data_IF_411753669838
#
_entry.id   IF_411753669838
#
_cell.length_a   1.000
_cell.length_b   1.000
_cell.length_c   1.000
_cell.angle_alpha   90.00
_cell.angle_beta   90.00
_cell.angle_gamma   90.00
#
_symmetry.space_group_name_H-M   'P 1'
#
loop_
_entity.id
_entity.type
_entity.pdbx_description
1 polymer ?
#
# COMPACT_ATOMS: atom_id res chain seq x y z
N UNK A 1 62.26 41.87 -26.62
CA UNK A 1 62.10 40.86 -26.19
C UNK A 1 60.55 40.60 -25.99
N UNK A 2 60.00 39.38 -26.82
CA UNK A 2 58.73 39.33 -26.53
C UNK A 2 58.92 38.03 -25.98
N UNK A 3 57.74 38.25 -24.63
CA UNK A 3 57.08 36.88 -24.04
C UNK A 3 55.74 38.07 -23.07
N UNK A 4 54.46 37.59 -23.14
CA UNK A 4 53.55 36.31 -23.41
C UNK A 4 52.17 36.66 -23.22
N UNK A 5 51.02 36.08 -24.10
CA UNK A 5 49.76 36.32 -23.66
C UNK A 5 49.40 35.09 -22.53
N UNK A 6 48.40 35.99 -21.60
CA UNK A 6 48.22 34.33 -20.75
C UNK A 6 46.60 35.08 -20.33
N UNK A 7 45.62 34.66 -21.38
CA UNK A 7 44.35 33.71 -21.35
C UNK A 7 43.74 34.26 -20.11
N UNK A 8 42.72 34.94 -20.85
CA UNK A 8 41.14 34.66 -20.30
C UNK A 8 40.72 33.69 -19.30
N UNK A 9 40.11 34.11 -18.20
CA UNK A 9 39.52 33.66 -17.15
C UNK A 9 38.02 32.90 -17.61
N UNK A 10 37.91 31.69 -17.52
CA UNK A 10 36.54 31.59 -18.37
C UNK A 10 35.96 31.10 -16.77
N UNK A 11 34.97 31.58 -16.77
CA UNK A 11 33.54 31.76 -15.91
C UNK A 11 33.05 30.20 -15.41
N UNK A 12 32.81 29.88 -14.54
CA UNK A 12 32.56 28.24 -14.36
C UNK A 12 31.48 28.62 -13.51
N UNK A 13 30.12 29.23 -14.39
CA UNK A 13 28.57 29.38 -14.13
C UNK A 13 28.48 27.65 -13.72
N UNK A 14 28.51 27.59 -11.86
CA UNK A 14 27.86 26.17 -11.69
C UNK A 14 26.13 26.28 -11.67
N UNK A 15 25.61 25.30 -12.55
CA UNK A 15 24.41 24.86 -12.52
C UNK A 15 23.95 23.54 -12.09
N UNK A 16 23.58 23.80 -10.17
CA UNK A 16 22.78 22.84 -9.22
C UNK A 16 22.09 22.32 -10.03
N UNK A 17 22.08 20.90 -11.18
CA UNK A 17 21.01 19.94 -10.73
C UNK A 17 20.39 19.40 -9.60
N UNK A 18 19.22 20.22 -9.21
CA UNK A 18 18.86 19.54 -8.36
C UNK A 18 17.97 18.14 -8.50
N UNK A 19 18.70 17.10 -8.17
CA UNK A 19 17.41 15.58 -8.40
C UNK A 19 16.55 15.83 -7.41
N UNK A 20 15.48 15.95 -8.17
CA UNK A 20 14.04 15.31 -7.33
C UNK A 20 14.30 14.12 -7.07
N UNK A 21 14.09 13.49 -6.34
CA UNK A 21 13.98 12.03 -6.32
C UNK A 21 12.34 11.76 -6.10
N UNK A 22 11.52 11.57 -7.32
CA UNK A 22 10.15 10.70 -7.36
C UNK A 22 10.08 9.79 -5.57
N UNK A 23 9.70 10.51 -4.89
CA UNK A 23 9.00 9.46 -3.77
C UNK A 23 7.42 8.57 -4.35
N UNK A 24 8.05 7.43 -4.52
CA UNK A 24 7.04 6.21 -4.63
C UNK A 24 5.98 6.68 -3.46
N UNK A 25 4.84 6.80 -3.40
CA UNK A 25 3.95 6.99 -2.72
C UNK A 25 3.64 5.34 -2.51
N UNK A 26 3.04 5.19 -1.21
CA UNK A 26 3.19 3.99 -0.77
C UNK A 26 1.53 3.33 -0.95
N UNK A 27 1.24 2.59 -1.38
CA UNK A 27 0.13 1.57 -1.49
C UNK A 27 -0.47 1.20 -0.16
N UNK A 28 -1.24 2.17 0.00
CA UNK A 28 -2.13 2.00 1.55
C UNK A 28 -3.43 1.31 1.35
N UNK A 29 -3.91 0.32 2.55
CA UNK A 29 -5.20 -0.10 2.83
C UNK A 29 -5.29 0.45 4.20
N UNK A 30 -6.57 1.18 3.81
CA UNK A 30 -7.16 1.21 5.37
C UNK A 30 -8.78 0.39 5.86
N UNK A 31 -9.12 0.28 7.14
CA UNK A 31 -10.62 0.16 6.77
C UNK A 31 -11.01 1.17 8.45
N UNK A 32 -12.64 1.58 8.00
CA UNK A 32 -13.45 1.70 9.08
C UNK A 32 -13.81 0.39 10.17
N UNK A 33 -13.32 -0.45 10.16
CA UNK A 33 -14.34 -1.78 10.54
C UNK A 33 -13.22 -2.42 11.93
N UNK A 34 -12.42 -1.70 11.75
CA UNK A 34 -11.18 -2.32 12.69
C UNK A 34 -10.84 -0.69 13.79
N UNK A 35 -11.01 -0.97 15.05
CA UNK A 35 -10.36 -0.15 15.65
C UNK A 35 -9.61 -0.93 16.69
N UNK A 36 -8.59 0.06 16.80
CA UNK A 36 -7.27 -0.06 18.20
C UNK A 36 -7.21 -2.03 18.11
N UNK A 37 -7.07 -2.27 17.13
CA UNK A 37 -6.90 -3.80 16.70
C UNK A 37 -7.90 -4.64 17.30
N UNK A 38 -9.59 -4.03 17.64
CA UNK A 38 -10.58 -4.23 17.83
C UNK A 38 -11.73 -4.28 16.44
N UNK A 39 -12.77 -5.19 16.49
CA UNK A 39 -13.70 -5.96 15.29
C UNK A 39 -15.06 -5.70 16.04
N UNK A 40 -16.20 -5.50 15.57
CA UNK A 40 -17.69 -5.10 15.95
C UNK A 40 -18.05 -6.93 16.11
N UNK A 41 -18.68 -7.08 16.91
CA UNK A 41 -19.04 -8.94 16.95
C UNK A 41 -19.81 -9.35 15.45
N UNK A 42 -20.44 -8.27 14.48
CA UNK A 42 -21.34 -8.74 13.22
C UNK A 42 -20.01 -9.15 12.36
N UNK A 43 -18.18 -8.98 12.39
CA UNK A 43 -17.19 -9.26 11.66
C UNK A 43 -17.03 -10.82 12.04
N UNK A 44 -17.37 -11.19 13.12
CA UNK A 44 -16.93 -12.51 13.41
C UNK A 44 -17.96 -13.63 12.56
N UNK A 45 -17.82 -15.06 12.41
CA UNK A 45 -18.12 -16.20 11.52
C UNK A 45 -19.39 -16.09 12.85
N UNK A 46 -20.52 -16.37 11.58
CA UNK A 46 -21.90 -16.77 11.47
C UNK A 46 -22.26 -17.98 12.08
N UNK A 47 -21.08 -19.17 12.61
CA UNK A 47 -21.13 -20.69 12.75
C UNK A 47 -20.87 -20.52 14.59
N UNK A 48 -21.85 -21.34 14.98
CA UNK A 48 -21.92 -21.82 16.24
C UNK A 48 -20.66 -21.28 17.44
N UNK A 49 -20.92 -20.99 18.06
CA UNK A 49 -19.79 -20.36 18.99
C UNK A 49 -18.62 -18.96 18.84
N UNK A 50 -19.37 -18.50 17.42
CA UNK A 50 -18.75 -17.48 17.30
C UNK A 50 -19.48 -16.21 17.23
N UNK A 51 -20.80 -16.22 17.33
CA UNK A 51 -21.52 -15.57 17.64
C UNK A 51 -21.74 -14.16 16.95
N UNK A 52 -21.28 -14.22 15.76
CA UNK A 52 -21.03 -12.83 14.64
C UNK A 52 -22.30 -13.46 13.09
N UNK A 53 -21.99 -12.61 12.23
CA UNK A 53 -22.77 -12.15 11.05
C UNK A 53 -22.27 -12.94 9.65
N UNK A 54 -20.69 -12.89 9.95
CA UNK A 54 -19.92 -13.16 8.74
C UNK A 54 -20.07 -11.93 7.97
N UNK A 55 -20.59 -10.66 8.36
CA UNK A 55 -20.67 -9.61 7.43
C UNK A 55 -18.62 -9.39 7.10
N UNK A 56 -17.96 -8.39 5.60
CA UNK A 56 -16.92 -8.19 5.06
C UNK A 56 -16.63 -6.57 5.85
N UNK A 57 -15.57 -6.81 6.18
CA UNK A 57 -15.07 -5.81 6.74
C UNK A 57 -14.62 -4.74 5.33
N UNK A 58 -15.47 -3.38 5.80
CA UNK A 58 -14.97 -2.40 4.68
C UNK A 58 -13.55 -1.93 4.40
N UNK A 59 -13.08 -2.19 3.70
CA UNK A 59 -11.64 -1.90 3.23
C UNK A 59 -11.80 -0.60 2.17
N UNK A 60 -10.59 0.04 2.06
CA UNK A 60 -10.79 1.16 1.46
C UNK A 60 -8.74 1.23 0.91
N UNK A 61 -8.55 1.54 -0.50
CA UNK A 61 -7.02 1.49 -0.71
C UNK A 61 -6.71 2.86 -1.52
N UNK A 62 -5.61 3.43 -1.29
CA UNK A 62 -5.00 4.40 -1.94
C UNK A 62 -3.81 4.30 -2.98
N UNK A 63 -3.57 5.35 -3.36
CA UNK A 63 -2.32 5.08 -4.26
C UNK A 63 -1.67 3.64 -4.83
N UNK A 64 -2.53 3.32 -5.64
CA UNK A 64 -2.07 1.53 -6.28
C UNK A 64 -0.86 2.22 -7.24
N UNK A 65 -0.06 1.50 -7.50
CA UNK A 65 1.21 1.54 -7.96
C UNK A 65 0.58 1.70 -9.69
N UNK A 66 1.50 2.59 -10.18
CA UNK A 66 0.98 2.89 -11.77
C UNK A 66 1.17 1.24 -12.31
N UNK A 67 0.31 1.71 -13.41
CA UNK A 67 0.05 0.10 -14.46
C UNK A 67 -0.53 -1.02 -13.53
N UNK A 68 -1.10 -0.82 -12.24
CA UNK A 68 -1.90 -1.84 -11.45
C UNK A 68 -2.99 -2.10 -12.65
N UNK A 69 -3.05 -3.72 -12.60
CA UNK A 69 -4.08 -4.88 -13.69
C UNK A 69 -4.94 -5.21 -12.66
N UNK A 70 -5.03 -5.48 -11.52
CA UNK A 70 -6.22 -6.29 -10.42
C UNK A 70 -5.36 -6.43 -9.50
N UNK A 71 -6.41 -6.06 -8.68
CA UNK A 71 -6.29 -6.99 -6.94
C UNK A 71 -6.57 -8.08 -6.38
N UNK A 72 -6.05 -8.62 -5.28
CA UNK A 72 -6.20 -9.74 -4.73
C UNK A 72 -5.82 -9.12 -3.31
N UNK A 73 -7.09 -10.06 -2.44
CA UNK A 73 -7.15 -9.67 -0.88
C UNK A 73 -6.90 -11.10 -0.88
N UNK A 74 -6.45 -11.34 0.65
CA UNK A 74 -6.29 -12.47 1.69
C UNK A 74 -6.43 -12.26 2.82
N UNK A 75 -7.55 -12.76 3.86
CA UNK A 75 -6.91 -12.51 5.56
C UNK A 75 -7.17 -13.79 5.84
N UNK A 76 -5.58 -13.59 6.73
CA UNK A 76 -5.54 -15.14 7.26
C UNK A 76 -5.02 -15.03 8.93
N UNK A 77 -5.78 -15.92 9.43
CA UNK A 77 -5.89 -15.85 11.06
C UNK A 77 -4.33 -16.92 10.78
N UNK A 78 -3.09 -16.77 11.65
CA UNK A 78 -2.48 -17.25 11.83
C UNK A 78 -2.38 -18.15 13.17
N UNK A 79 -3.64 -18.24 13.78
CA UNK A 79 -3.02 -18.13 15.52
C UNK A 79 -4.19 -20.00 15.50
N UNK A 80 -5.30 -19.91 14.36
CA UNK A 80 -6.11 -20.57 14.03
C UNK A 80 -5.74 -22.41 14.08
N UNK A 81 -6.41 -22.98 14.69
CA UNK A 81 -5.69 -24.53 14.38
C UNK A 81 -4.75 -25.17 14.84
N UNK A 82 -4.64 -24.50 16.25
CA UNK A 82 -3.23 -24.46 16.66
C UNK A 82 -1.87 -23.93 15.99
N UNK A 83 -1.93 -22.97 15.48
CA UNK A 83 -0.82 -22.43 14.67
C UNK A 83 -0.91 -22.78 13.12
N UNK A 84 -1.72 -23.85 13.04
CA UNK A 84 -1.65 -23.97 11.30
C UNK A 84 -1.82 -22.85 10.36
N UNK A 85 -2.92 -21.82 10.49
CA UNK A 85 -3.74 -20.74 10.21
C UNK A 85 -4.96 -21.35 9.68
N UNK A 86 -5.79 -19.68 9.34
CA UNK A 86 -6.70 -20.06 8.60
C UNK A 86 -7.23 -18.98 7.74
N UNK A 87 -7.69 -19.48 5.99
CA UNK A 87 -8.04 -18.41 5.44
C UNK A 87 -9.38 -18.16 5.48
N UNK A 88 -9.71 -16.89 6.06
CA UNK A 88 -11.31 -16.38 6.86
C UNK A 88 -11.67 -15.69 4.72
N UNK A 89 -10.99 -15.03 4.20
CA UNK A 89 -11.52 -14.68 2.95
C UNK A 89 -10.39 -14.76 2.30
N UNK A 90 -10.93 -15.18 0.77
CA UNK A 90 -9.49 -15.11 -0.73
C UNK A 90 -10.61 -14.11 -1.80
N UNK A 91 -10.27 -12.88 -2.36
CA UNK A 91 -11.11 -12.60 -3.31
C UNK A 91 -9.68 -12.36 -4.57
N UNK A 92 -10.08 -12.44 -5.49
CA UNK A 92 -8.84 -12.22 -6.86
C UNK A 92 -9.62 -11.59 -8.03
N UNK A 93 -9.26 -11.39 -9.18
CA UNK A 93 -9.81 -10.13 -10.38
C UNK A 93 -9.94 -9.20 -9.93
N UNK A 94 -9.61 -8.60 -8.73
CA UNK A 94 -10.24 -7.50 -8.61
C UNK A 94 -9.77 -6.25 -9.30
N UNK A 95 -11.55 -5.34 -10.41
CA UNK A 95 -10.61 -4.20 -11.41
C UNK A 95 -9.72 -3.59 -10.70
N UNK A 96 -8.94 -3.08 -11.73
CA UNK A 96 -7.25 -1.97 -10.90
C UNK A 96 -8.43 -0.83 -10.43
N UNK A 97 -9.64 -0.46 -10.98
CA UNK A 97 -9.98 0.79 -11.07
C UNK A 97 -11.24 0.67 -9.52
N UNK A 98 -11.43 -0.54 -8.55
CA UNK A 98 -11.57 -0.47 -7.34
C UNK A 98 -10.61 0.04 -6.76
N UNK A 99 -11.67 0.57 -5.49
CA UNK A 99 -10.59 1.61 -4.77
C UNK A 99 -11.40 1.04 -2.89
N UNK A 100 -11.53 -0.19 -3.17
CA UNK A 100 -12.49 -1.11 -1.78
C UNK A 100 -12.89 -1.75 -1.90
N UNK A 101 -13.19 -2.60 -1.10
CA UNK A 101 -13.95 -3.50 -0.99
C UNK A 101 -15.04 -3.58 0.62
N UNK A 102 -16.75 -3.92 0.44
CA UNK A 102 -17.18 -3.85 1.74
C UNK A 102 -18.35 -4.69 1.59
#
# INVERSE_FOLDING_TARGET
FREDQMTLRFGLTMLAFVAFAAQAQAFEISSPSVSDGKWNAKYLGDKAGCGGKSVSIALAWKDPPAGTKSYALTMFDTDANGGKGFWHWLAWNIPASAKGLG
#
